data_IF_678762490073
#
_entry.id   IF_678762490073
#
_cell.length_a   1.000
_cell.length_b   1.000
_cell.length_c   1.000
_cell.angle_alpha   90.00
_cell.angle_beta   90.00
_cell.angle_gamma   90.00
#
_symmetry.space_group_name_H-M   'P 1'
#
loop_
_entity.id
_entity.type
_entity.pdbx_description
1 polymer ?
#
# COMPACT_ATOMS: atom_id res chain seq x y z
N UNK A 1 -9.71 -24.67 -3.72
CA UNK A 1 -9.06 -23.33 -3.96
C UNK A 1 -9.82 -22.55 -5.30
N UNK A 2 -9.22 -21.26 -4.80
CA UNK A 2 -9.79 -20.45 -5.88
C UNK A 2 -11.14 -20.35 -6.01
N UNK A 3 -11.83 -20.53 -4.50
CA UNK A 3 -13.55 -20.35 -4.38
C UNK A 3 -13.45 -19.66 -3.30
N UNK A 4 -14.25 -18.53 -3.35
CA UNK A 4 -14.88 -17.15 -1.86
C UNK A 4 -16.15 -17.48 -1.46
N UNK A 5 -16.29 -17.74 -0.30
CA UNK A 5 -17.88 -18.35 0.57
C UNK A 5 -18.22 -16.49 0.07
N UNK A 6 -18.96 -16.17 -0.48
CA UNK A 6 -20.29 -15.06 -0.43
C UNK A 6 -20.82 -14.93 0.29
N UNK A 7 -21.72 -16.36 0.86
CA UNK A 7 -22.71 -16.30 1.98
C UNK A 7 -22.86 -17.53 2.91
N UNK A 8 -23.42 -17.04 4.13
CA UNK A 8 -23.71 -18.19 4.76
C UNK A 8 -25.17 -18.19 5.21
N UNK A 9 -25.55 -19.06 5.82
CA UNK A 9 -27.24 -19.07 6.63
C UNK A 9 -27.22 -20.09 7.41
N UNK A 10 -27.72 -19.94 8.37
CA UNK A 10 -27.94 -20.88 9.27
C UNK A 10 -29.90 -21.61 8.55
N UNK A 11 -29.63 -23.06 8.66
CA UNK A 11 -30.91 -23.63 8.14
C UNK A 11 -31.18 -25.14 9.16
N UNK A 12 -32.04 -24.68 10.14
CA UNK A 12 -32.78 -25.37 11.26
C UNK A 12 -30.77 -25.39 12.40
N UNK A 13 -30.10 -26.85 12.27
CA UNK A 13 -29.44 -27.22 12.98
C UNK A 13 -28.06 -27.39 12.13
N UNK A 14 -28.34 -27.28 10.99
CA UNK A 14 -26.92 -27.21 9.42
C UNK A 14 -26.69 -25.69 9.17
N UNK A 15 -25.79 -24.83 8.71
CA UNK A 15 -25.33 -23.79 7.90
C UNK A 15 -25.19 -24.11 6.66
N UNK A 16 -25.80 -23.47 5.56
CA UNK A 16 -25.67 -23.59 4.17
C UNK A 16 -24.56 -22.59 3.83
N UNK A 17 -23.33 -22.62 2.91
CA UNK A 17 -22.62 -22.50 2.71
C UNK A 17 -22.72 -21.92 0.78
N UNK A 18 -22.67 -20.57 0.33
CA UNK A 18 -23.12 -20.18 -1.25
C UNK A 18 -21.54 -19.73 -1.10
N UNK A 19 -20.62 -19.68 -2.62
CA UNK A 19 -19.77 -19.58 -3.07
C UNK A 19 -20.11 -18.49 -4.24
N UNK A 20 -18.79 -17.79 -5.01
CA UNK A 20 -18.95 -17.07 -6.00
C UNK A 20 -18.83 -17.96 -7.37
N UNK A 21 -18.70 -19.32 -7.19
CA UNK A 21 -18.88 -19.98 -8.54
C UNK A 21 -20.42 -21.01 -8.09
N UNK A 22 -20.75 -20.25 -7.45
CA UNK A 22 -22.46 -21.06 -7.08
C UNK A 22 -22.66 -22.48 -6.30
N UNK A 23 -21.66 -22.84 -5.80
CA UNK A 23 -21.48 -23.84 -5.12
C UNK A 23 -22.74 -23.85 -3.98
N UNK A 24 -23.12 -24.75 -3.49
CA UNK A 24 -23.56 -24.88 -2.27
C UNK A 24 -22.94 -25.99 -1.01
N UNK A 25 -23.06 -25.60 -0.07
CA UNK A 25 -22.06 -26.95 0.73
C UNK A 25 -23.39 -26.54 2.11
N UNK A 26 -23.38 -27.49 2.80
CA UNK A 26 -24.14 -27.73 4.34
C UNK A 26 -23.02 -28.29 5.03
N UNK A 27 -23.09 -27.90 5.96
CA UNK A 27 -22.09 -27.93 7.24
C UNK A 27 -22.89 -27.75 8.61
N UNK A 28 -22.22 -29.07 9.40
CA UNK A 28 -23.04 -28.40 10.91
C UNK A 28 -22.61 -27.45 12.01
N UNK A 29 -21.03 -27.02 11.68
CA UNK A 29 -20.21 -26.33 11.74
C UNK A 29 -19.66 -25.21 11.04
N UNK A 30 -18.98 -24.51 11.28
CA UNK A 30 -18.02 -23.45 9.86
C UNK A 30 -17.22 -22.70 11.02
N UNK A 31 -15.94 -23.14 10.62
CA UNK A 31 -14.51 -22.49 11.20
C UNK A 31 -14.11 -21.21 10.58
N UNK A 32 -14.36 -20.19 10.73
CA UNK A 32 -13.47 -18.62 10.22
C UNK A 32 -12.31 -18.84 10.15
N UNK A 33 -11.40 -19.01 9.15
CA UNK A 33 -9.76 -18.88 9.73
C UNK A 33 -9.32 -17.84 8.42
N UNK A 34 -10.37 -16.78 8.08
CA UNK A 34 -10.24 -15.68 7.16
C UNK A 34 -8.31 -14.95 7.33
N UNK A 35 -8.17 -14.88 8.39
CA UNK A 35 -6.95 -14.26 9.36
C UNK A 35 -7.15 -12.47 9.36
N UNK A 36 -6.49 -11.84 8.64
CA UNK A 36 -7.20 -10.26 8.67
C UNK A 36 -7.96 -9.45 7.65
N UNK A 37 -8.62 -11.00 6.57
CA UNK A 37 -9.05 -10.33 5.64
C UNK A 37 -7.88 -10.44 4.30
N UNK A 38 -8.80 -9.56 3.13
CA UNK A 38 -7.83 -9.48 2.34
C UNK A 38 -6.92 -7.79 2.52
N UNK A 39 -5.96 -7.49 2.11
CA UNK A 39 -5.01 -6.58 2.14
C UNK A 39 -5.45 -5.32 0.67
N UNK A 40 -5.74 -4.37 1.03
CA UNK A 40 -5.57 -3.20 0.10
C UNK A 40 -4.52 -2.23 -0.20
N UNK A 41 -3.53 -1.88 -0.51
CA UNK A 41 -2.67 -0.98 -0.36
C UNK A 41 -4.03 0.30 -0.49
N UNK A 42 -3.44 1.36 0.60
CA UNK A 42 -3.74 2.87 0.80
C UNK A 42 -3.71 3.26 -0.36
N UNK A 43 -4.51 3.63 -1.69
CA UNK A 43 -3.92 4.48 -2.25
C UNK A 43 -3.87 5.56 -2.49
N UNK A 44 -3.30 6.53 -3.11
CA UNK A 44 -3.38 8.01 -3.05
C UNK A 44 -4.42 8.65 -3.85
N UNK A 45 -5.07 10.24 -3.08
CA UNK A 45 -6.09 10.61 -3.41
C UNK A 45 -5.77 11.53 -4.32
N UNK A 46 -5.22 11.53 -5.82
CA UNK A 46 -5.06 12.41 -6.64
C UNK A 46 -6.34 12.12 -7.99
N UNK A 47 -6.91 13.01 -8.39
CA UNK A 47 -7.46 12.80 -9.36
C UNK A 47 -7.35 13.00 -10.43
N UNK A 48 -7.41 11.11 -11.24
CA UNK A 48 -6.44 10.86 -12.96
C UNK A 48 -4.91 10.50 -12.43
N UNK A 49 -4.74 9.52 -10.95
CA UNK A 49 -3.41 9.03 -10.85
C UNK A 49 -3.34 7.84 -11.36
N UNK A 50 -5.25 7.30 -11.21
CA UNK A 50 -5.20 5.49 -11.61
C UNK A 50 -4.73 5.33 -12.57
N UNK A 51 -4.42 6.07 -14.04
CA UNK A 51 -3.84 5.73 -15.10
C UNK A 51 -2.58 5.57 -15.15
N UNK A 52 -1.96 5.62 -13.98
CA UNK A 52 -0.49 5.35 -13.89
C UNK A 52 -0.25 4.10 -13.00
N UNK A 53 -1.48 3.49 -12.65
CA UNK A 53 -1.12 2.20 -11.65
C UNK A 53 -1.17 1.26 -12.72
N UNK A 54 -0.17 0.29 -12.20
CA UNK A 54 0.80 -0.64 -13.03
C UNK A 54 1.96 -0.35 -14.13
N UNK A 55 2.04 1.06 -14.50
CA UNK A 55 2.93 1.27 -15.53
C UNK A 55 3.94 2.21 -14.73
N UNK A 56 4.02 3.04 -13.86
CA UNK A 56 4.91 4.22 -13.29
C UNK A 56 3.74 4.93 -11.90
N UNK A 57 3.71 4.42 -11.52
CA UNK A 57 2.56 4.11 -9.62
C UNK A 57 2.73 2.79 -9.55
N UNK A 58 3.14 2.15 -8.60
CA UNK A 58 3.16 0.88 -7.20
C UNK A 58 2.62 1.47 -6.36
N UNK A 59 2.19 -0.31 -5.51
CA UNK A 59 1.96 -0.03 -4.14
C UNK A 59 2.77 -1.05 -3.86
N UNK A 60 3.61 -1.84 -4.61
CA UNK A 60 4.25 -2.87 -4.08
C UNK A 60 5.36 -3.12 -5.16
N UNK A 61 6.80 -3.53 -4.18
CA UNK A 61 7.73 -3.72 -5.19
C UNK A 61 7.65 -5.18 -5.68
N UNK A 62 7.23 -5.93 -6.86
CA UNK A 62 7.27 -7.32 -7.30
C UNK A 62 8.70 -7.95 -7.58
N UNK A 63 9.06 -6.87 -8.51
CA UNK A 63 10.45 -8.03 -9.38
C UNK A 63 11.28 -6.15 -9.53
N UNK A 64 12.38 -6.29 -8.71
CA UNK A 64 12.65 -5.13 -8.22
C UNK A 64 13.94 -4.57 -10.10
N UNK A 65 14.03 -5.38 -10.44
CA UNK A 65 14.86 -5.29 -12.03
C UNK A 65 14.09 -3.80 -12.89
N UNK A 66 12.75 -4.00 -12.60
CA UNK A 66 11.96 -2.99 -13.25
C UNK A 66 12.57 -1.62 -12.65
N UNK A 67 12.66 -1.64 -11.79
CA UNK A 67 13.19 -0.03 -10.96
C UNK A 67 14.69 0.25 -11.23
N UNK A 68 15.35 -0.63 -12.10
CA UNK A 68 17.05 0.20 -12.24
C UNK A 68 17.39 1.23 -13.17
N UNK A 69 18.01 1.82 -12.54
CA UNK A 69 18.53 3.15 -13.27
C UNK A 69 17.45 3.98 -13.72
N UNK A 70 16.17 4.31 -12.95
CA UNK A 70 15.18 5.06 -12.87
C UNK A 70 15.15 6.50 -11.49
N UNK A 71 14.41 7.26 -11.96
CA UNK A 71 14.30 8.25 -10.63
C UNK A 71 13.09 7.78 -9.74
N UNK A 72 13.22 7.85 -8.51
CA UNK A 72 12.38 7.03 -8.11
C UNK A 72 11.62 7.93 -6.81
N UNK A 73 10.61 8.15 -6.83
CA UNK A 73 9.88 8.70 -5.86
C UNK A 73 8.89 7.93 -4.76
N UNK A 74 9.55 7.66 -3.64
CA UNK A 74 8.47 7.20 -2.72
C UNK A 74 8.14 7.46 -1.61
N UNK A 75 6.62 7.58 -1.28
CA UNK A 75 5.75 8.23 -0.58
C UNK A 75 5.52 7.10 0.70
N UNK A 76 6.07 7.49 1.14
CA UNK A 76 5.62 6.58 3.06
C UNK A 76 6.42 6.83 3.99
N UNK A 77 6.83 6.45 5.34
CA UNK A 77 7.54 6.68 6.43
C UNK A 77 7.54 5.68 7.69
N UNK A 78 6.82 4.84 7.54
CA UNK A 78 6.83 3.29 8.25
C UNK A 78 7.98 2.11 7.34
N UNK A 79 8.52 1.18 7.75
CA UNK A 79 9.43 0.08 7.47
C UNK A 79 9.58 -0.03 5.76
N UNK A 80 8.19 -0.17 5.53
CA UNK A 80 8.00 -0.71 3.64
C UNK A 80 8.54 0.96 3.13
N UNK A 81 8.39 1.60 3.71
CA UNK A 81 8.92 2.65 2.10
C UNK A 81 10.43 3.24 2.58
N UNK A 82 10.92 2.95 3.75
CA UNK A 82 12.08 2.86 4.48
C UNK A 82 13.29 2.01 3.96
N UNK A 83 12.92 0.99 3.57
CA UNK A 83 13.45 -0.97 3.38
C UNK A 83 13.62 -0.62 1.79
N UNK A 84 12.94 -0.21 1.03
CA UNK A 84 12.62 -0.19 -0.11
C UNK A 84 13.62 1.13 -0.52
N UNK A 85 13.05 1.85 -0.01
CA UNK A 85 14.58 3.23 -0.14
C UNK A 85 15.91 2.85 0.02
N UNK A 86 16.28 2.17 0.67
CA UNK A 86 17.38 1.78 0.85
C UNK A 86 17.73 0.14 -0.31
N UNK A 87 16.78 -0.62 -0.42
CA UNK A 87 17.14 -1.97 -1.26
C UNK A 87 17.62 -0.55 -2.93
N UNK A 88 16.58 0.17 -3.20
CA UNK A 88 16.35 0.69 -4.10
C UNK A 88 17.23 1.57 -4.97
N UNK A 89 18.26 2.31 -3.53
CA UNK A 89 19.25 2.96 -3.61
C UNK A 89 20.41 2.60 -4.36
N UNK A 90 20.45 1.27 -4.21
CA UNK A 90 21.71 0.77 -4.70
C UNK A 90 22.38 0.46 -6.46
N UNK A 91 20.57 0.99 -7.20
CA UNK A 91 20.91 0.88 -8.72
C UNK A 91 20.27 1.95 -9.02
N UNK A 92 19.20 3.02 -8.56
CA UNK A 92 18.29 4.25 -8.86
C UNK A 92 18.26 5.13 -8.13
N UNK A 93 18.19 6.08 -8.57
CA UNK A 93 18.46 7.60 -7.53
C UNK A 93 16.62 8.10 -6.96
N UNK A 94 17.17 7.99 -5.88
CA UNK A 94 15.97 7.87 -4.66
C UNK A 94 15.46 9.69 -4.45
N UNK A 95 14.39 9.64 -4.25
CA UNK A 95 13.38 10.79 -3.54
C UNK A 95 12.26 10.44 -2.19
N UNK A 96 12.74 9.99 -1.14
CA UNK A 96 11.87 9.62 -0.22
C UNK A 96 11.52 10.71 0.27
N UNK A 97 9.92 10.65 0.51
CA UNK A 97 8.85 11.77 0.91
C UNK A 97 7.78 11.90 1.88
N UNK A 98 7.64 12.77 2.66
CA UNK A 98 7.24 11.94 4.07
C UNK A 98 6.23 13.38 4.67
N UNK A 99 5.01 13.31 4.85
CA UNK A 99 4.05 13.79 5.11
C UNK A 99 4.31 14.63 6.88
N UNK A 100 5.17 13.77 7.37
CA UNK A 100 5.97 14.06 8.53
C UNK A 100 7.05 14.62 8.97
N UNK A 101 7.55 15.21 9.96
CA UNK A 101 9.47 15.21 10.33
C UNK A 101 10.12 13.98 10.63
N UNK A 102 9.21 13.39 11.05
CA UNK A 102 9.85 11.87 12.20
C UNK A 102 9.39 10.79 11.00
N UNK A 103 9.96 9.90 11.00
CA UNK A 103 10.09 8.55 10.47
C UNK A 103 9.54 7.41 11.49
N UNK A 104 8.73 6.62 11.07
CA UNK A 104 8.65 5.45 12.47
C UNK A 104 9.24 3.85 11.56
N UNK A 105 10.40 3.85 11.24
CA UNK A 105 10.90 2.76 10.97
C UNK A 105 11.78 2.42 11.95
N UNK A 106 12.48 0.85 11.77
CA UNK A 106 13.97 0.32 12.16
C UNK A 106 14.56 1.73 12.63
N UNK A 107 15.46 2.18 13.91
CA UNK A 107 16.56 3.25 13.90
C UNK A 107 17.75 2.53 13.18
N UNK A 108 18.18 1.66 12.95
CA UNK A 108 19.10 1.27 11.90
C UNK A 108 18.87 1.44 10.42
N UNK A 109 17.61 1.42 9.63
CA UNK A 109 17.41 1.65 8.50
C UNK A 109 17.37 3.02 8.12
N UNK A 110 16.82 3.54 9.27
CA UNK A 110 16.86 5.13 9.17
C UNK A 110 18.15 5.74 9.71
N UNK A 111 19.37 5.12 10.27
CA UNK A 111 21.17 5.34 10.14
C UNK A 111 21.50 5.21 8.40
N UNK A 112 21.16 4.47 7.91
CA UNK A 112 21.58 3.67 6.52
C UNK A 112 20.81 4.74 5.79
N UNK A 113 20.04 5.53 6.12
CA UNK A 113 19.58 5.89 4.96
C UNK A 113 20.19 7.25 4.88
N UNK A 114 20.24 7.86 6.41
CA UNK A 114 20.86 9.50 6.59
C UNK A 114 22.28 9.35 5.92
N UNK A 115 23.41 7.99 6.34
CA UNK A 115 24.24 8.05 5.77
C UNK A 115 24.02 7.97 3.73
N UNK A 116 23.24 7.45 3.49
CA UNK A 116 23.30 7.42 1.91
C UNK A 116 22.48 9.26 1.40
N UNK A 117 21.73 9.62 2.43
CA UNK A 117 21.22 10.97 2.03
C UNK A 117 22.70 11.99 1.93
N UNK A 118 23.77 11.97 2.95
CA UNK A 118 24.68 12.79 2.98
C UNK A 118 25.57 12.36 2.21
N UNK A 119 25.81 11.51 1.44
CA UNK A 119 26.70 11.53 0.08
C UNK A 119 25.84 11.04 -1.35
N UNK A 120 24.42 12.01 -1.10
CA UNK A 120 23.56 12.44 -2.32
C UNK A 120 23.11 11.10 -3.19
N UNK A 121 22.77 9.57 -2.54
CA UNK A 121 22.43 8.87 -3.11
C UNK A 121 20.65 8.83 -2.51
N UNK A 122 20.51 9.07 -1.77
CA UNK A 122 18.74 9.41 -1.34
C UNK A 122 18.56 11.05 -1.44
N UNK A 123 17.56 11.12 -1.62
CA UNK A 123 17.28 12.79 -1.26
C UNK A 123 16.18 12.81 -0.15
N UNK A 124 15.75 13.28 1.05
CA UNK A 124 14.60 13.30 2.05
C UNK A 124 13.67 14.44 1.64
N UNK A 125 12.84 14.51 1.72
CA UNK A 125 11.56 15.43 1.18
C UNK A 125 10.61 15.51 2.77
N UNK A 126 10.97 16.12 3.59
CA UNK A 126 10.14 16.28 4.54
C UNK A 126 9.70 17.36 4.91
N UNK A 127 8.05 17.82 6.22
CA UNK A 127 7.47 17.57 5.80
C UNK A 127 6.78 18.04 4.41
N UNK A 128 6.19 17.12 3.54
CA UNK A 128 5.31 17.33 2.50
C UNK A 128 4.76 16.17 1.87
N UNK A 129 3.76 16.78 1.05
CA UNK A 129 2.83 15.66 0.55
C UNK A 129 3.14 15.64 -1.24
N UNK A 130 1.92 15.33 -2.00
CA UNK A 130 2.17 14.98 -3.56
C UNK A 130 1.12 15.91 -3.54
N UNK A 131 0.95 16.96 -4.80
CA UNK A 131 0.45 17.91 -5.05
C UNK A 131 -0.01 17.62 -6.56
N UNK A 132 0.49 16.95 -7.41
CA UNK A 132 0.24 16.93 -8.58
C UNK A 132 0.84 16.14 -9.35
N UNK A 133 0.96 15.50 -10.30
CA UNK A 133 1.47 14.37 -11.32
C UNK A 133 1.10 15.15 -12.31
N UNK A 134 2.66 14.60 -13.36
CA UNK A 134 2.72 14.95 -14.48
C UNK A 134 2.83 14.01 -15.79
N UNK A 135 2.77 13.97 -16.77
CA UNK A 135 3.16 12.52 -17.83
C UNK A 135 1.20 12.01 -18.27
N UNK A 136 1.35 11.15 -19.68
CA UNK A 136 0.55 10.97 -20.26
C UNK A 136 0.37 9.47 -19.69
N UNK A 137 0.84 8.39 -20.60
CA UNK A 137 0.93 6.95 -20.66
C UNK A 137 1.66 6.73 -19.18
N UNK A 138 2.86 7.50 -18.97
CA UNK A 138 3.91 7.29 -17.69
C UNK A 138 4.02 8.52 -16.93
N UNK A 139 4.46 8.49 -15.78
CA UNK A 139 4.81 9.48 -15.24
C UNK A 139 6.41 10.10 -15.48
N UNK A 140 6.24 11.51 -15.55
CA UNK A 140 7.30 12.22 -15.81
C UNK A 140 8.02 12.94 -14.89
N UNK A 141 6.88 13.58 -14.12
CA UNK A 141 7.43 14.55 -13.09
C UNK A 141 6.08 14.06 -12.22
N UNK A 142 6.65 14.73 -10.84
CA UNK A 142 5.64 15.05 -9.96
C UNK A 142 5.83 16.36 -9.16
N UNK A 143 4.82 17.08 -8.47
CA UNK A 143 4.80 18.38 -7.73
C UNK A 143 4.20 17.82 -6.24
N UNK A 144 5.63 18.34 -5.43
CA UNK A 144 4.78 18.06 -3.83
C UNK A 144 4.70 19.45 -2.99
N UNK A 145 4.11 19.41 -2.32
CA UNK A 145 4.23 20.56 -1.63
C UNK A 145 4.01 20.12 0.24
N UNK A 146 4.65 21.63 0.18
CA UNK A 146 5.30 21.57 2.14
C UNK A 146 4.25 22.28 2.72
N UNK A 147 4.64 22.07 4.06
CA UNK A 147 3.53 22.57 4.92
C UNK A 147 3.67 23.98 5.34
N UNK A 148 4.56 24.87 4.44
CA UNK A 148 4.64 26.17 4.66
C UNK A 148 4.23 26.37 3.21
N UNK A 149 3.59 25.73 2.46
CA UNK A 149 3.29 26.21 0.86
C UNK A 149 4.09 26.12 0.08
N UNK A 150 5.21 26.11 0.01
CA UNK A 150 6.42 25.56 -1.29
C UNK A 150 6.02 24.53 -2.04
N UNK A 151 6.54 24.69 -2.94
CA UNK A 151 6.22 23.99 -3.95
C UNK A 151 7.32 23.25 -4.48
N UNK A 152 7.64 21.91 -5.21
CA UNK A 152 9.02 21.46 -5.72
C UNK A 152 8.56 20.79 -6.86
N UNK A 153 8.86 20.57 -7.91
CA UNK A 153 8.94 20.20 -8.98
C UNK A 153 9.79 19.30 -8.81
N UNK A 154 9.64 17.36 -9.22
CA UNK A 154 10.89 16.21 -9.46
C UNK A 154 10.69 15.58 -9.86
N UNK A 155 11.76 15.51 -11.42
CA UNK A 155 11.76 14.91 -12.07
C UNK A 155 11.68 13.37 -11.65
N UNK A 156 10.71 12.06 -12.45
CA UNK A 156 10.36 10.84 -11.39
C UNK A 156 9.80 10.07 -12.68
N UNK A 157 10.49 8.81 -12.64
CA UNK A 157 10.04 7.71 -13.43
C UNK A 157 9.05 6.88 -12.96
N UNK A 158 9.37 6.55 -11.66
CA UNK A 158 8.30 6.09 -11.00
C UNK A 158 8.18 6.73 -9.81
N UNK A 159 6.43 6.18 -9.42
CA UNK A 159 6.04 6.80 -7.76
C UNK A 159 5.48 5.06 -7.11
N UNK A 160 6.26 5.38 -5.85
CA UNK A 160 6.20 4.17 -4.74
C UNK A 160 5.40 4.37 -3.42
N UNK A 161 4.19 4.04 -3.65
CA UNK A 161 3.05 4.32 -2.38
C UNK A 161 3.18 3.48 -0.92
N UNK A 162 3.54 3.84 -0.25
CA UNK A 162 3.55 2.88 1.41
C UNK A 162 2.81 3.68 2.32
N UNK A 163 1.85 3.97 1.67
CA UNK A 163 1.37 4.25 3.17
C UNK A 163 -0.17 3.92 4.14
N UNK A 164 0.32 2.46 3.80
CA UNK A 164 -0.27 1.11 4.51
C UNK A 164 -1.47 0.49 4.14
N UNK A 165 -1.70 -0.47 4.56
CA UNK A 165 -2.60 -1.35 4.37
C UNK A 165 -4.16 -1.24 5.14
N UNK A 166 -5.17 -1.41 3.70
CA UNK A 166 -6.14 -1.68 4.70
C UNK A 166 -6.72 -2.54 4.60
N UNK A 167 -7.65 -3.52 5.67
CA UNK A 167 -8.09 -4.55 5.97
C UNK A 167 -9.56 -4.37 5.41
N UNK A 168 -9.42 -5.31 4.58
CA UNK A 168 -11.12 -5.73 4.31
C UNK A 168 -11.84 -7.38 4.55
N UNK A 169 -12.55 -7.36 5.44
CA UNK A 169 -12.84 -8.56 5.35
C UNK A 169 -14.11 -9.67 4.37
N UNK A 170 -14.26 -8.25 3.24
CA UNK A 170 -15.21 -9.21 2.18
C UNK A 170 -16.68 -9.53 2.95
N UNK A 171 -16.55 -10.64 2.38
CA UNK A 171 -18.07 -10.88 2.74
C UNK A 171 -18.21 -11.33 4.27
N UNK A 172 -17.29 -11.84 4.77
CA UNK A 172 -17.24 -11.75 6.36
C UNK A 172 -18.08 -11.37 6.95
N UNK A 173 -18.10 -9.72 6.35
CA UNK A 173 -18.65 -8.85 7.22
C UNK A 173 -20.11 -8.69 7.34
N UNK A 174 -20.69 -9.24 6.27
CA UNK A 174 -21.98 -9.18 5.97
C UNK A 174 -22.61 -10.63 6.68
N UNK A 175 -21.84 -11.50 7.43
CA UNK A 175 -22.44 -12.67 7.95
C UNK A 175 -22.96 -12.33 9.22
N UNK A 176 -23.52 -11.69 9.46
CA UNK A 176 -24.45 -11.12 10.62
C UNK A 176 -23.46 -11.94 12.02
N UNK A 177 -22.00 -11.64 12.25
CA UNK A 177 -21.38 -11.77 13.22
C UNK A 177 -21.43 -10.54 14.09
N UNK A 178 -20.90 -10.77 15.37
CA UNK A 178 -21.00 -9.37 16.31
C UNK A 178 -19.39 -9.01 16.17
N UNK A 179 -18.89 -7.95 15.60
CA UNK A 179 -18.12 -7.13 15.11
C UNK A 179 -17.43 -6.10 16.15
N UNK A 180 -16.84 -6.00 16.41
CA UNK A 180 -15.63 -4.89 17.31
C UNK A 180 -14.91 -3.95 16.11
N UNK A 181 -15.04 -3.10 15.53
CA UNK A 181 -14.54 -2.47 14.63
C UNK A 181 -14.22 -3.58 13.29
N UNK A 182 -12.97 -4.02 13.30
CA UNK A 182 -12.61 -4.61 11.66
C UNK A 182 -12.65 -6.08 12.33
N UNK A 183 -12.37 -6.53 13.89
CA UNK A 183 -12.46 -7.89 14.62
C UNK A 183 -13.65 -8.02 14.29
N UNK A 184 -13.84 -9.61 14.54
CA UNK A 184 -14.85 -10.50 14.70
C UNK A 184 -14.60 -10.63 16.20
N UNK A 185 -15.69 -10.63 17.28
CA UNK A 185 -15.89 -10.85 18.72
C UNK A 185 -16.11 -12.49 18.64
N UNK A 186 -15.24 -12.76 19.54
CA UNK A 186 -15.14 -13.93 20.00
C UNK A 186 -15.10 -14.52 21.44
N UNK A 187 -15.61 -15.16 22.27
CA UNK A 187 -15.96 -15.74 23.33
C UNK A 187 -14.31 -16.06 24.29
#
# INVERSE_FOLDING_TARGET
FNERVDEIKQNKNNWIVKTNNKNEFTASNIIIAGGVGSFEPRKLSLQGIEKFEGNSLFYSVKNKEEFKNKNISIFGGGDSALDWALELSKFSKITLIHRRNEFRGAPHTLSEITKLEKIGKISIKTPCQLDSVQGDKVIKSITIKFDDGKREKIDTDIVLSFFGLIMKLGPIAEWGLNMNKKTIEVN
#
